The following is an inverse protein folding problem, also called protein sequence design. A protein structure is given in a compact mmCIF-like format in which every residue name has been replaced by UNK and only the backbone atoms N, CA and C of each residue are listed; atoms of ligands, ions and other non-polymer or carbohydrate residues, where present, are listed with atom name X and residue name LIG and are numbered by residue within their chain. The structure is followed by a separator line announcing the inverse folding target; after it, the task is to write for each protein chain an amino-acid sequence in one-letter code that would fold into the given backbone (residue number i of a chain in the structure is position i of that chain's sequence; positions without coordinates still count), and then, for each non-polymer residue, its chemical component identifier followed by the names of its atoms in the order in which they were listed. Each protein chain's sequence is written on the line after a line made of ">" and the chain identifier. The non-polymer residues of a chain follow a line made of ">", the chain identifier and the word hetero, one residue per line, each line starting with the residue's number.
data_IF_818637234565
#
_entry.id   IF_818637234565
#
_cell.length_a   1.000
_cell.length_b   1.000
_cell.length_c   1.000
_cell.angle_alpha   90.00
_cell.angle_beta   90.00
_cell.angle_gamma   90.00
#
_symmetry.space_group_name_H-M   'P 1'
#
loop_
_entity.id
_entity.type
_entity.pdbx_description
1 polymer ?
#
# COMPACT_ATOMS: atom_id res chain seq x y z
N UNK A 1 -25.77 -39.03 8.14
CA UNK A 1 -24.40 -39.25 7.59
C UNK A 1 -23.55 -39.72 8.83
N UNK A 2 -23.47 -41.54 9.01
CA UNK A 2 -22.02 -41.72 9.59
C UNK A 2 -20.59 -41.59 9.34
N UNK A 3 -20.09 -40.91 9.98
CA UNK A 3 -19.05 -40.57 9.82
C UNK A 3 -18.24 -40.98 10.51
N UNK A 4 -16.51 -41.51 10.00
CA UNK A 4 -15.66 -42.75 11.02
C UNK A 4 -15.16 -41.82 12.42
N UNK A 5 -15.42 -40.76 12.62
CA UNK A 5 -14.92 -40.02 13.24
C UNK A 5 -15.26 -39.53 14.47
N UNK A 6 -16.40 -40.09 14.58
CA UNK A 6 -17.09 -39.75 15.87
C UNK A 6 -18.58 -39.97 15.76
N UNK A 7 -19.35 -40.98 14.91
CA UNK A 7 -20.60 -41.41 15.12
C UNK A 7 -20.77 -42.33 16.14
N UNK A 8 -19.70 -43.34 16.56
CA UNK A 8 -20.19 -44.48 17.90
C UNK A 8 -19.83 -43.53 18.87
N UNK A 9 -21.10 -43.33 19.76
CA UNK A 9 -21.44 -43.03 20.89
C UNK A 9 -20.99 -44.26 22.40
N UNK A 10 -21.33 -45.07 21.88
CA UNK A 10 -21.13 -46.27 23.28
C UNK A 10 -21.01 -47.58 22.44
N UNK A 11 -20.13 -48.38 23.34
CA UNK A 11 -20.02 -50.12 22.83
C UNK A 11 -20.24 -50.36 24.70
N UNK A 12 -21.12 -51.96 24.48
CA UNK A 12 -21.49 -52.37 25.72
C UNK A 12 -21.07 -53.94 25.08
N UNK A 13 -20.74 -54.78 25.85
CA UNK A 13 -20.67 -55.88 25.49
C UNK A 13 -21.35 -56.72 26.87
N UNK A 14 -22.49 -57.71 26.39
CA UNK A 14 -23.35 -58.62 27.31
C UNK A 14 -22.88 -59.94 27.44
N UNK A 15 -21.71 -60.54 28.28
CA UNK A 15 -21.19 -62.06 27.98
C UNK A 15 -22.38 -62.73 28.17
N UNK A 16 -23.08 -62.27 29.21
CA UNK A 16 -24.27 -63.24 29.36
C UNK A 16 -25.37 -63.91 28.41
N UNK A 17 -25.94 -62.51 27.59
CA UNK A 17 -26.49 -63.00 26.49
C UNK A 17 -25.70 -62.88 25.32
N UNK A 18 -24.33 -62.74 24.98
CA UNK A 18 -23.86 -63.10 24.14
C UNK A 18 -24.39 -61.80 23.02
N UNK A 19 -24.07 -60.54 23.35
CA UNK A 19 -24.77 -59.15 22.66
C UNK A 19 -23.79 -58.68 22.83
N UNK A 20 -23.41 -57.68 21.88
CA UNK A 20 -22.96 -56.64 21.53
C UNK A 20 -23.95 -55.33 21.19
N UNK A 21 -23.59 -54.00 22.17
CA UNK A 21 -24.47 -52.61 21.44
C UNK A 21 -24.29 -51.51 21.40
N UNK A 22 -23.79 -51.16 20.20
CA UNK A 22 -23.40 -49.56 20.20
C UNK A 22 -24.27 -48.46 19.80
N UNK A 23 -24.33 -48.03 20.37
CA UNK A 23 -24.73 -46.48 19.96
C UNK A 23 -23.95 -45.82 19.22
N UNK A 24 -25.07 -45.23 17.88
CA UNK A 24 -24.20 -44.73 17.09
C UNK A 24 -25.60 -43.10 16.85
N UNK A 25 -24.57 -41.92 16.54
CA UNK A 25 -24.90 -40.91 16.15
C UNK A 25 -25.16 -40.74 14.20
N UNK A 26 -26.15 -40.44 14.33
CA UNK A 26 -26.62 -40.33 12.63
C UNK A 26 -27.14 -41.35 11.80
N UNK A 27 -27.33 -41.59 10.23
CA UNK A 27 -27.82 -42.41 9.65
C UNK A 27 -26.73 -42.57 8.05
N UNK A 28 -26.97 -43.74 7.76
CA UNK A 28 -26.19 -44.44 6.51
C UNK A 28 -25.65 -45.73 6.92
N UNK A 29 -25.00 -46.21 5.87
CA UNK A 29 -23.84 -47.35 6.43
C UNK A 29 -23.10 -47.61 7.47
N UNK A 30 -23.38 -48.73 8.48
CA UNK A 30 -22.48 -49.01 9.24
C UNK A 30 -22.11 -50.27 9.02
N UNK A 31 -21.01 -50.60 9.02
CA UNK A 31 -19.76 -51.53 9.15
C UNK A 31 -19.03 -51.47 10.10
N UNK A 32 -19.21 -53.32 10.92
CA UNK A 32 -18.25 -53.61 12.30
C UNK A 32 -17.66 -54.80 11.93
N UNK A 33 -16.50 -54.96 12.54
CA UNK A 33 -15.61 -56.35 12.68
C UNK A 33 -16.21 -56.74 13.53
N UNK A 34 -16.66 -58.46 12.92
CA UNK A 34 -17.03 -59.16 13.90
C UNK A 34 -16.05 -60.88 13.04
N UNK A 35 -15.57 -61.57 14.54
CA UNK A 35 -15.22 -62.64 13.98
C UNK A 35 -15.81 -63.96 13.98
N UNK A 36 -16.70 -63.96 13.98
CA UNK A 36 -17.92 -64.78 13.64
C UNK A 36 -19.10 -64.00 13.01
N UNK A 37 -19.90 -64.68 12.31
CA UNK A 37 -21.15 -64.52 11.70
C UNK A 37 -22.59 -63.93 12.79
N UNK A 38 -22.72 -62.91 12.84
CA UNK A 38 -24.45 -62.80 14.18
C UNK A 38 -25.24 -63.24 13.95
N UNK A 39 -26.00 -63.96 14.34
CA UNK A 39 -27.34 -64.64 14.35
C UNK A 39 -28.39 -63.45 14.01
N UNK A 40 -28.13 -62.64 14.18
CA UNK A 40 -29.33 -61.12 13.97
C UNK A 40 -29.03 -59.84 14.30
N UNK A 41 -29.31 -59.04 13.55
CA UNK A 41 -29.00 -57.44 14.00
C UNK A 41 -30.00 -57.21 14.08
N UNK A 42 -30.43 -55.85 15.61
CA UNK A 42 -31.49 -54.98 15.94
C UNK A 42 -30.84 -53.61 15.46
N UNK A 43 -31.94 -52.96 15.37
CA UNK A 43 -31.95 -51.20 15.39
C UNK A 43 -33.00 -51.05 16.11
N UNK A 44 -32.53 -50.31 17.53
CA UNK A 44 -33.96 -49.51 18.33
C UNK A 44 -34.39 -50.75 19.13
N UNK A 45 -34.12 -52.15 18.68
CA UNK A 45 -34.80 -53.52 19.36
C UNK A 45 -35.69 -54.19 17.80
N UNK A 46 -35.98 -53.30 17.22
CA UNK A 46 -36.65 -53.74 15.75
C UNK A 46 -35.23 -54.72 15.05
N UNK A 47 -35.44 -55.78 14.49
CA UNK A 47 -35.24 -56.71 13.76
C UNK A 47 -34.76 -55.99 12.45
N UNK A 48 -33.42 -56.27 12.20
CA UNK A 48 -32.62 -55.89 10.68
C UNK A 48 -32.08 -56.31 9.24
N UNK A 49 -32.15 -56.42 8.04
CA UNK A 49 -31.55 -57.67 7.43
C UNK A 49 -30.28 -56.55 7.55
N UNK A 50 -29.22 -57.68 7.59
CA UNK A 50 -27.73 -57.12 7.55
C UNK A 50 -26.98 -58.19 6.51
N UNK A 51 -25.73 -57.96 5.81
CA UNK A 51 -24.45 -58.54 4.96
C UNK A 51 -23.62 -59.09 6.77
N UNK A 52 -23.17 -60.09 5.85
CA UNK A 52 -21.61 -60.50 6.16
C UNK A 52 -20.70 -60.89 5.34
N UNK A 53 -19.34 -60.03 5.32
CA UNK A 53 -18.52 -60.68 4.01
C UNK A 53 -17.40 -59.86 4.57
N UNK A 54 -16.11 -60.64 4.38
CA UNK A 54 -14.55 -60.54 5.08
C UNK A 54 -15.04 -60.37 5.99
N UNK A 55 -15.29 -61.00 7.30
CA UNK A 55 -15.62 -60.31 8.85
C UNK A 55 -16.08 -59.22 8.94
N UNK A 56 -17.04 -58.26 7.88
CA UNK A 56 -17.61 -57.42 8.62
C UNK A 56 -18.80 -57.41 8.55
N UNK A 57 -20.02 -57.09 8.84
CA UNK A 57 -20.78 -56.93 9.25
C UNK A 57 -21.44 -55.47 8.99
N UNK A 58 -22.66 -55.60 7.84
CA UNK A 58 -22.89 -54.35 7.47
C UNK A 58 -24.06 -54.04 7.76
N UNK A 59 -24.97 -52.70 7.94
CA UNK A 59 -26.52 -52.60 8.61
C UNK A 59 -26.46 -50.84 8.06
N UNK A 60 -28.06 -50.91 7.08
CA UNK A 60 -28.30 -49.34 6.65
C UNK A 60 -28.99 -49.02 8.05
N UNK A 61 -28.41 -47.91 8.70
CA UNK A 61 -29.00 -46.89 9.86
C UNK A 61 -29.62 -46.33 9.25
N UNK A 62 -31.42 -45.94 9.56
CA UNK A 62 -32.28 -45.20 8.68
C UNK A 62 -31.99 -43.80 9.62
N UNK A 63 -32.64 -42.76 8.92
CA UNK A 63 -32.92 -41.87 9.55
C UNK A 63 -34.11 -41.73 10.50
N UNK A 64 -33.83 -40.87 12.00
CA UNK A 64 -34.80 -41.12 12.38
C UNK A 64 -36.07 -40.08 12.19
N UNK A 65 -37.27 -40.73 12.39
CA UNK A 65 -38.45 -40.04 11.93
C UNK A 65 -38.90 -40.54 10.13
N UNK A 66 -38.90 -41.28 9.76
CA UNK A 66 -39.37 -41.29 8.36
C UNK A 66 -41.13 -41.74 8.27
N UNK A 67 -42.05 -41.07 9.32
CA UNK A 67 -43.03 -41.06 9.25
C UNK A 67 -44.27 -39.96 7.84
N UNK A 68 -45.33 -40.37 7.36
CA UNK A 68 -45.64 -39.84 6.37
C UNK A 68 -46.24 -38.28 6.50
N UNK A 69 -45.83 -38.09 7.48
CA UNK A 69 -46.01 -36.57 8.29
C UNK A 69 -44.81 -35.79 7.69
N UNK A 70 -43.67 -36.49 7.24
CA UNK A 70 -42.92 -35.59 6.63
C UNK A 70 -42.42 -35.24 5.20
N UNK A 71 -43.66 -35.75 4.34
CA UNK A 71 -43.52 -35.66 2.88
C UNK A 71 -44.30 -33.97 3.07
N UNK A 72 -45.22 -33.76 3.43
CA UNK A 72 -45.56 -32.65 3.63
C UNK A 72 -44.81 -31.33 4.00
N UNK A 73 -44.00 -31.91 4.94
CA UNK A 73 -43.13 -31.07 5.20
C UNK A 73 -42.27 -30.50 4.59
N UNK A 74 -41.53 -32.16 3.94
CA UNK A 74 -40.50 -31.29 2.56
C UNK A 74 -41.13 -30.22 1.53
N UNK A 75 -41.98 -30.82 1.10
CA UNK A 75 -42.91 -29.81 0.34
C UNK A 75 -42.97 -28.81 0.40
N UNK A 76 -43.66 -28.50 1.33
CA UNK A 76 -43.45 -27.10 2.30
C UNK A 76 -42.69 -26.44 2.54
N UNK A 77 -40.90 -26.58 3.09
CA UNK A 77 -39.71 -26.75 3.01
C UNK A 77 -39.53 -26.12 1.64
N UNK A 78 -39.85 -27.05 0.86
CA UNK A 78 -39.09 -26.87 -0.65
C UNK A 78 -39.83 -25.65 -1.56
N UNK A 79 -40.95 -25.40 -0.98
CA UNK A 79 -41.71 -24.09 -1.64
C UNK A 79 -41.08 -22.66 -0.93
N UNK A 80 -40.42 -22.54 0.19
CA UNK A 80 -40.05 -22.02 1.05
C UNK A 80 -38.73 -21.44 1.41
N UNK A 81 -38.01 -22.25 0.85
CA UNK A 81 -36.36 -22.38 0.24
C UNK A 81 -36.62 -21.87 -1.39
N UNK A 82 -37.64 -22.39 -2.20
CA UNK A 82 -37.34 -21.90 -3.63
C UNK A 82 -37.57 -20.11 -3.47
N UNK A 83 -38.54 -19.70 -2.23
CA UNK A 83 -39.18 -18.11 -2.41
C UNK A 83 -37.45 -17.49 -2.01
N UNK A 84 -37.05 -18.04 -0.92
CA UNK A 84 -36.20 -17.11 -0.72
C UNK A 84 -35.21 -17.26 -1.56
N UNK A 85 -34.59 -18.27 -2.03
CA UNK A 85 -33.46 -18.38 -2.79
C UNK A 85 -33.68 -17.62 -3.83
N UNK A 86 -35.19 -17.00 -4.42
CA UNK A 86 -35.43 -16.44 -5.76
C UNK A 86 -35.26 -14.81 -5.26
N UNK A 87 -35.64 -14.52 -3.99
CA UNK A 87 -35.35 -12.75 -2.91
C UNK A 87 -34.23 -12.82 -2.86
N UNK A 88 -33.37 -13.43 -2.59
CA UNK A 88 -31.40 -13.49 -2.33
C UNK A 88 -31.07 -13.15 -3.68
N UNK A 89 -31.55 -14.18 -4.83
CA UNK A 89 -31.03 -14.06 -6.17
C UNK A 89 -31.38 -12.68 -6.58
N UNK A 90 -32.49 -11.94 -6.54
CA UNK A 90 -32.78 -10.44 -6.50
C UNK A 90 -31.84 -9.44 -6.07
N UNK A 91 -32.03 -9.99 -5.05
CA UNK A 91 -31.14 -8.98 -4.03
C UNK A 91 -29.61 -8.81 -4.50
N UNK A 92 -29.15 -10.02 -4.81
CA UNK A 92 -27.78 -10.35 -5.40
C UNK A 92 -27.93 -9.53 -6.67
N UNK A 93 -28.62 -9.76 -7.78
CA UNK A 93 -28.22 -9.06 -9.04
C UNK A 93 -28.70 -7.33 -8.71
N UNK A 94 -29.40 -6.46 -8.09
CA UNK A 94 -30.08 -5.38 -7.77
C UNK A 94 -28.64 -5.13 -7.03
N UNK A 95 -27.63 -5.74 -6.42
CA UNK A 95 -26.85 -4.94 -5.80
C UNK A 95 -25.22 -4.91 -6.63
N UNK A 96 -24.97 -6.39 -7.58
CA UNK A 96 -24.04 -6.14 -8.56
C UNK A 96 -24.43 -5.13 -9.53
N UNK A 97 -25.57 -5.07 -9.99
CA UNK A 97 -25.92 -3.31 -10.46
C UNK A 97 -25.30 -2.14 -10.03
N UNK A 98 -26.00 -1.99 -8.86
CA UNK A 98 -25.63 -0.89 -7.95
C UNK A 98 -24.04 -0.91 -8.24
N UNK A 99 -23.44 -1.37 -7.68
CA UNK A 99 -21.79 -1.85 -7.59
C UNK A 99 -21.30 -1.66 -9.24
N UNK A 100 -21.52 -1.92 -9.83
CA UNK A 100 -21.60 -1.75 -11.26
C UNK A 100 -21.52 -0.19 -11.91
N UNK A 101 -22.84 0.07 -11.36
CA UNK A 101 -22.76 2.26 -11.67
C UNK A 101 -22.16 2.96 -11.09
N UNK A 102 -21.94 2.15 -9.47
CA UNK A 102 -20.61 3.22 -8.92
C UNK A 102 -19.02 2.89 -9.47
N UNK A 103 -19.16 1.74 -9.49
CA UNK A 103 -17.56 1.35 -10.41
C UNK A 103 -17.42 2.65 -11.76
N UNK A 104 -18.54 2.75 -12.39
CA UNK A 104 -18.94 2.98 -13.89
C UNK A 104 -18.39 4.57 -13.53
N UNK A 105 -19.56 5.05 -12.24
CA UNK A 105 -19.30 6.53 -11.90
C UNK A 105 -17.58 6.60 -11.27
N UNK A 106 -16.98 6.12 -10.66
CA UNK A 106 -15.99 6.10 -10.06
C UNK A 106 -14.91 5.95 -11.54
N UNK A 107 -15.38 5.34 -12.14
CA UNK A 107 -14.18 5.72 -13.81
C UNK A 107 -14.18 6.64 -14.39
N UNK A 108 -15.39 7.17 -14.37
CA UNK A 108 -15.90 8.47 -15.42
C UNK A 108 -15.41 9.26 -14.54
N UNK A 109 -15.41 9.25 -12.87
CA UNK A 109 -14.98 10.69 -12.30
C UNK A 109 -13.33 10.81 -12.34
N UNK A 110 -12.74 9.68 -12.51
CA UNK A 110 -11.37 9.38 -11.71
C UNK A 110 -10.70 9.78 -13.14
N UNK A 111 -9.20 10.69 -12.61
CA UNK A 111 -8.66 11.62 -13.89
C UNK A 111 -8.24 10.67 -14.72
N UNK A 112 -8.32 10.47 -15.95
CA UNK A 112 -7.38 9.47 -16.98
C UNK A 112 -6.54 10.04 -17.32
N UNK A 113 -5.16 9.86 -17.15
CA UNK A 113 -3.87 10.28 -18.15
C UNK A 113 -3.86 10.42 -19.42
N UNK A 114 -4.91 9.46 -20.01
CA UNK A 114 -4.78 9.13 -21.56
C UNK A 114 -6.15 9.29 -22.22
N UNK A 115 -6.74 10.01 -21.68
CA UNK A 115 -8.19 10.70 -21.98
C UNK A 115 -7.50 12.09 -22.48
N UNK A 116 -8.53 12.48 -23.51
CA UNK A 116 -7.99 13.85 -24.30
C UNK A 116 -8.13 15.05 -23.34
N UNK A 117 -9.08 14.77 -22.53
CA UNK A 117 -8.79 16.11 -21.16
C UNK A 117 -7.64 15.68 -20.13
N UNK A 118 -7.86 14.58 -19.89
CA UNK A 118 -6.16 14.38 -18.88
C UNK A 118 -5.33 14.48 -19.27
N UNK A 119 -4.84 14.93 -20.76
CA UNK A 119 -3.66 14.74 -21.41
C UNK A 119 -3.56 16.08 -21.51
N UNK A 120 -4.49 17.15 -22.23
CA UNK A 120 -4.34 18.71 -22.08
C UNK A 120 -4.10 19.24 -20.61
N UNK A 121 -4.36 18.45 -19.40
CA UNK A 121 -4.34 18.76 -17.81
C UNK A 121 -2.60 18.76 -17.65
N UNK A 122 -1.99 17.31 -18.19
CA UNK A 122 -0.84 17.20 -17.71
C UNK A 122 -0.39 18.30 -18.90
N UNK A 123 -0.26 18.28 -20.00
CA UNK A 123 0.46 19.18 -20.76
C UNK A 123 0.59 20.52 -19.92
N UNK A 124 -0.29 21.14 -19.62
CA UNK A 124 -0.88 22.25 -19.03
C UNK A 124 0.04 22.37 -17.44
N UNK A 125 0.13 21.27 -16.93
CA UNK A 125 0.57 21.58 -16.00
C UNK A 125 2.21 21.42 -15.84
N UNK A 126 2.42 20.56 -17.36
CA UNK A 126 4.17 20.53 -17.38
C UNK A 126 4.98 22.04 -18.10
N UNK A 127 3.77 22.61 -19.31
CA UNK A 127 4.15 23.84 -19.46
C UNK A 127 3.92 24.82 -18.08
N UNK A 128 3.38 25.10 -17.25
CA UNK A 128 3.46 25.84 -16.10
C UNK A 128 5.01 25.56 -15.24
N UNK A 129 5.12 24.56 -14.75
CA UNK A 129 6.04 24.32 -14.57
C UNK A 129 7.46 24.83 -15.01
N UNK A 130 7.60 24.31 -16.68
CA UNK A 130 8.98 25.01 -17.40
C UNK A 130 8.63 26.59 -17.03
N UNK A 131 7.60 27.28 -17.19
CA UNK A 131 7.84 29.10 -17.16
C UNK A 131 7.91 29.04 -15.92
N UNK A 132 7.40 28.43 -15.21
CA UNK A 132 8.28 28.44 -13.59
C UNK A 132 9.57 28.57 -13.46
N UNK A 133 10.59 27.27 -14.10
CA UNK A 133 12.19 27.44 -13.72
C UNK A 133 12.25 28.60 -14.54
N UNK A 134 12.02 28.85 -16.06
CA UNK A 134 12.36 29.75 -17.01
C UNK A 134 12.36 30.64 -16.20
N UNK A 135 11.62 31.34 -15.34
CA UNK A 135 11.28 32.59 -14.57
C UNK A 135 12.03 32.66 -13.36
N UNK A 136 12.41 31.83 -12.64
CA UNK A 136 13.26 31.95 -11.57
C UNK A 136 14.71 31.39 -12.01
N UNK A 137 15.08 30.46 -12.92
CA UNK A 137 16.44 31.06 -13.67
C UNK A 137 16.99 32.22 -14.14
N UNK A 138 16.35 32.70 -15.29
CA UNK A 138 16.29 34.01 -15.63
C UNK A 138 16.63 35.34 -15.19
N UNK A 139 16.16 35.15 -13.56
CA UNK A 139 16.14 36.47 -12.48
C UNK A 139 17.28 36.36 -12.00
N UNK A 140 17.98 34.66 -11.53
CA UNK A 140 19.51 34.05 -10.91
C UNK A 140 20.12 34.53 -11.42
N UNK A 141 20.46 34.47 -12.95
CA UNK A 141 21.20 34.56 -14.23
C UNK A 141 21.34 35.91 -14.02
N UNK A 142 20.36 36.41 -14.30
CA UNK A 142 20.34 38.30 -14.50
C UNK A 142 21.06 39.11 -13.11
N UNK A 143 20.83 38.29 -11.91
CA UNK A 143 21.65 38.64 -10.82
C UNK A 143 22.75 38.50 -10.75
N UNK A 144 22.98 37.27 -10.81
CA UNK A 144 24.69 36.54 -10.90
C UNK A 144 25.21 37.39 -12.04
N UNK A 145 25.04 37.75 -12.70
CA UNK A 145 25.85 38.68 -14.28
C UNK A 145 25.92 39.85 -13.57
N UNK A 146 25.00 40.48 -13.11
CA UNK A 146 25.19 41.89 -12.29
C UNK A 146 25.93 42.00 -11.16
N UNK A 147 26.25 40.91 -10.19
CA UNK A 147 27.04 40.76 -9.37
C UNK A 147 28.51 40.71 -9.36
N UNK A 148 28.70 40.16 -10.94
CA UNK A 148 30.15 39.21 -11.62
C UNK A 148 30.41 40.41 -12.06
N UNK A 149 29.45 41.90 -12.35
CA UNK A 149 30.12 43.28 -12.87
C UNK A 149 30.26 43.68 -11.45
N UNK A 150 29.95 43.84 -10.45
CA UNK A 150 29.90 44.91 -9.50
C UNK A 150 30.90 44.53 -8.80
N UNK A 151 31.29 43.40 -8.84
CA UNK A 151 32.71 42.84 -8.67
C UNK A 151 34.02 42.90 -9.29
N UNK A 152 33.89 43.39 -10.33
CA UNK A 152 34.90 43.74 -11.34
C UNK A 152 34.94 44.70 -11.13
N UNK A 153 34.05 45.69 -11.01
CA UNK A 153 34.09 47.40 -11.03
C UNK A 153 34.86 47.63 -9.40
N UNK A 154 34.43 47.05 -8.70
CA UNK A 154 35.03 46.53 -7.22
C UNK A 154 36.40 46.98 -7.46
N UNK A 155 37.05 45.49 -8.17
CA UNK A 155 38.74 45.51 -8.17
C UNK A 155 39.02 46.42 -9.03
N UNK A 156 38.49 46.83 -9.91
CA UNK A 156 39.08 48.02 -10.93
C UNK A 156 39.30 49.29 -10.20
N UNK A 157 38.13 49.68 -9.07
CA UNK A 157 38.42 51.05 -8.15
C UNK A 157 39.61 50.97 -6.86
N UNK A 158 39.45 49.69 -6.62
CA UNK A 158 40.67 49.04 -5.36
C UNK A 158 42.02 49.50 -6.40
N UNK A 159 42.16 48.61 -7.60
CA UNK A 159 43.60 49.19 -8.35
C UNK A 159 43.89 50.41 -8.67
N UNK A 160 42.95 51.12 -9.10
CA UNK A 160 42.84 52.20 -9.23
C UNK A 160 43.59 53.43 -8.21
N UNK A 161 42.57 53.24 -6.79
CA UNK A 161 43.17 53.77 -5.34
C UNK A 161 44.29 53.32 -5.34
N UNK A 162 45.19 52.24 -5.42
CA UNK A 162 46.29 51.68 -5.13
C UNK A 162 47.32 52.26 -5.95
N UNK A 163 46.65 52.14 -7.27
CA UNK A 163 47.82 53.17 -8.12
C UNK A 163 47.62 54.67 -7.81
N UNK A 164 47.21 55.23 -7.44
CA UNK A 164 46.68 56.82 -7.01
C UNK A 164 47.86 56.92 -5.29
N UNK A 165 47.85 56.11 -4.41
CA UNK A 165 48.10 55.88 -3.10
C UNK A 165 50.25 55.73 -3.95
N UNK A 166 50.31 55.04 -4.72
CA UNK A 166 51.63 55.05 -5.26
C UNK A 166 51.91 56.10 -5.56
N UNK A 167 51.52 56.88 -6.57
CA UNK A 167 51.71 58.44 -7.29
C UNK A 167 51.81 59.06 -5.67
N UNK A 168 50.93 59.54 -4.97
CA UNK A 168 51.16 60.25 -3.86
C UNK A 168 52.26 60.15 -2.92
N UNK A 169 52.75 58.71 -2.14
CA UNK A 169 53.79 58.60 -1.76
C UNK A 169 55.14 58.66 -2.84
N UNK A 170 55.00 58.57 -3.81
CA UNK A 170 55.63 58.93 -4.68
C UNK A 170 55.99 60.77 -4.82
N UNK A 171 55.11 61.74 -4.85
CA UNK A 171 55.07 63.19 -5.15
C UNK A 171 55.53 63.67 -3.50
N UNK A 172 54.61 62.73 -2.21
CA UNK A 172 55.28 62.89 -0.89
C UNK A 172 57.24 63.02 -0.89
N UNK A 173 57.79 61.78 -1.43
CA UNK A 173 58.80 61.96 -1.27
C UNK A 173 59.99 62.63 -2.03
N UNK A 174 59.39 63.24 -3.51
CA UNK A 174 60.02 64.62 -4.13
C UNK A 174 59.81 66.03 -3.64
N UNK A 175 58.55 66.46 -2.85
CA UNK A 175 58.54 67.40 -1.97
C UNK A 175 59.82 67.13 -0.60
N UNK A 176 59.76 66.09 -0.23
CA UNK A 176 60.65 66.17 1.21
C UNK A 176 62.18 66.29 0.65
N UNK A 177 62.45 65.73 -0.66
CA UNK A 177 64.00 66.14 -1.46
C UNK A 177 63.84 67.44 -2.04
N UNK A 178 63.21 68.31 -1.91
CA UNK A 178 62.74 69.50 -2.72
C UNK A 178 63.44 70.13 -1.35
N UNK A 179 62.72 69.69 -0.54
CA UNK A 179 62.36 70.60 0.93
C UNK A 179 64.08 70.70 1.63
N UNK A 180 64.83 69.43 1.38
CA UNK A 180 66.37 68.85 2.19
C UNK A 180 66.65 70.10 1.28
N UNK A 181 66.65 70.13 -0.24
CA UNK A 181 67.35 70.91 -1.11
C UNK A 181 67.48 72.27 -1.04
N UNK A 182 66.45 72.56 -0.71
CA UNK A 182 65.71 74.34 -0.54
C UNK A 182 66.69 74.32 0.98
N UNK A 183 66.67 74.04 1.68
CA UNK A 183 67.30 73.98 3.15
C UNK A 183 68.89 74.36 3.33
N UNK A 184 69.33 73.34 2.41
CA UNK A 184 70.92 73.36 1.80
C UNK A 184 71.50 74.65 1.07
N UNK A 185 70.36 74.91 0.45
CA UNK A 185 70.34 75.98 -0.61
C UNK A 185 70.22 77.33 0.61
N UNK A 186 69.48 77.52 1.44
CA UNK A 186 69.54 78.65 2.39
C UNK A 186 70.94 78.63 2.83
N UNK A 187 71.28 77.32 3.53
CA UNK A 187 72.31 77.50 4.21
C UNK A 187 73.45 78.23 3.67
N UNK A 188 73.90 77.58 2.61
CA UNK A 188 75.09 78.49 1.37
C UNK A 188 75.02 79.68 1.37
N UNK A 189 73.69 80.24 0.85
CA UNK A 189 73.59 81.72 0.77
C UNK A 189 73.83 82.06 2.25
N UNK A 190 73.41 81.67 3.54
CA UNK A 190 73.93 82.45 4.49
C UNK A 190 75.28 82.72 4.58
N UNK A 191 75.70 81.60 4.44
CA UNK A 191 77.28 80.98 4.61
C UNK A 191 78.14 82.31 3.32
N UNK A 192 77.72 82.78 2.19
CA UNK A 192 77.90 83.69 1.52
C UNK A 192 77.80 85.24 2.12
N UNK A 193 76.40 85.08 2.37
CA UNK A 193 76.50 86.56 3.25
C UNK A 193 77.22 86.80 4.81
N UNK A 194 77.81 85.76 5.04
CA UNK A 194 78.28 86.16 6.13
C UNK A 194 79.93 86.07 5.92
N UNK A 195 80.36 86.03 4.78
CA UNK A 195 81.70 86.20 3.81
C UNK A 195 82.03 87.34 3.49
N UNK A 196 80.86 87.98 2.92
CA UNK A 196 81.08 89.44 2.46
C UNK A 196 80.67 90.81 3.54
#
# INVERSE_FOLDING_TARGET
>A
MLSCGGAIQSVEFDDNENLVRVGVRGSGEMRVFASEKPMSCKIDGVGVEFSYEDKMVTVQVPWPNSSRSSLARRLLLDLAIHEEFTRLKNLVEEKEKELKEKQDTISALSFTPQSKTGKMLMALQEENEEIGNLASEGKMHELAMQLALQKSQNAELRSQFEGLHKHMEGLTNDVERSNEMALILQEKLEEKRSRD
#
